data_IF_610948059830
#
_entry.id   IF_610948059830
#
_cell.length_a   1.000
_cell.length_b   1.000
_cell.length_c   1.000
_cell.angle_alpha   90.00
_cell.angle_beta   90.00
_cell.angle_gamma   90.00
#
_symmetry.space_group_name_H-M   'P 1'
#
loop_
_entity.id
_entity.type
_entity.pdbx_description
1 polymer ?
#
# COMPACT_ATOMS: atom_id res chain seq x y z
N UNK A 1 22.35 -5.28 6.76
CA UNK A 1 22.18 -4.97 5.35
C UNK A 1 21.63 -6.23 4.32
N UNK A 2 20.17 -7.06 4.24
CA UNK A 2 20.31 -7.85 3.39
C UNK A 2 20.70 -7.59 1.80
N UNK A 3 21.88 -7.65 1.32
CA UNK A 3 22.03 -6.85 0.18
C UNK A 3 20.56 -6.93 -1.07
N UNK A 4 20.01 -7.91 -1.33
CA UNK A 4 19.34 -8.21 -1.98
C UNK A 4 17.81 -7.16 -1.97
N UNK A 5 17.87 -6.41 -0.85
CA UNK A 5 17.22 -5.56 -0.47
C UNK A 5 17.73 -4.04 -1.36
N UNK A 6 19.14 -4.08 -2.01
CA UNK A 6 19.40 -3.02 -2.63
C UNK A 6 18.91 -3.21 -4.12
N UNK A 7 18.54 -4.10 -4.42
CA UNK A 7 17.81 -4.53 -5.77
C UNK A 7 16.78 -4.04 -5.90
N UNK A 8 16.39 -3.14 -7.24
CA UNK A 8 14.68 -3.72 -7.33
C UNK A 8 14.87 -3.53 -8.90
N UNK A 9 14.02 -4.58 -9.07
CA UNK A 9 13.48 -5.43 -10.35
C UNK A 9 12.03 -4.80 -10.96
N UNK A 10 12.56 -4.04 -12.32
CA UNK A 10 10.99 -3.40 -12.65
C UNK A 10 10.77 -4.90 -13.80
N UNK A 11 9.51 -5.23 -13.62
CA UNK A 11 8.84 -6.06 -14.25
C UNK A 11 7.30 -5.89 -14.67
N UNK A 12 6.80 -6.61 -15.37
CA UNK A 12 5.40 -6.77 -15.87
C UNK A 12 4.86 -8.09 -14.86
N UNK A 13 4.04 -7.68 -14.36
CA UNK A 13 2.97 -8.59 -13.97
C UNK A 13 1.90 -9.46 -14.69
N UNK A 14 1.65 -10.75 -14.87
CA UNK A 14 0.63 -11.47 -15.42
C UNK A 14 -0.19 -12.22 -14.94
N UNK A 15 -0.89 -12.16 -13.49
CA UNK A 15 -1.53 -12.38 -13.17
C UNK A 15 -2.65 -11.32 -12.68
N UNK A 16 -3.56 -11.56 -11.78
CA UNK A 16 -4.72 -11.02 -11.45
C UNK A 16 -3.90 -9.43 -10.31
N UNK A 17 -4.18 -8.57 -10.50
CA UNK A 17 -3.59 -7.43 -9.59
C UNK A 17 -4.99 -7.15 -8.37
N UNK A 18 -6.25 -7.03 -9.10
CA UNK A 18 -7.13 -7.11 -7.45
C UNK A 18 -7.59 -8.44 -7.26
N UNK A 19 -7.47 -8.79 -6.36
CA UNK A 19 -7.99 -9.93 -5.55
C UNK A 19 -8.60 -9.69 -4.32
N UNK A 20 -9.86 -10.69 -3.88
CA UNK A 20 -9.35 -10.61 -2.29
C UNK A 20 -8.26 -10.90 -1.54
N UNK A 21 -8.72 -10.48 -0.51
CA UNK A 21 -7.59 -10.59 0.64
C UNK A 21 -7.21 -11.92 0.83
N UNK A 22 -6.51 -13.22 0.97
CA UNK A 22 -6.00 -14.57 1.45
C UNK A 22 -6.14 -15.05 2.58
N UNK A 23 -6.88 -13.86 3.46
CA UNK A 23 -7.62 -14.24 4.90
C UNK A 23 -8.92 -14.11 4.79
N UNK A 24 -9.60 -13.96 3.69
CA UNK A 24 -11.28 -13.82 3.52
C UNK A 24 -11.21 -15.27 2.94
N UNK A 25 -10.58 -16.20 2.25
CA UNK A 25 -10.65 -17.59 2.30
C UNK A 25 -10.45 -18.11 3.14
N UNK A 26 -9.55 -18.55 4.51
CA UNK A 26 -9.62 -19.05 5.66
C UNK A 26 -10.33 -19.33 6.50
N UNK A 27 -11.38 -20.41 6.44
CA UNK A 27 -12.17 -20.50 7.59
C UNK A 27 -12.84 -20.11 8.39
N UNK A 28 -14.33 -20.64 8.29
CA UNK A 28 -15.77 -20.19 8.51
C UNK A 28 -15.51 -19.32 9.81
N UNK A 29 -14.78 -19.59 10.81
CA UNK A 29 -14.39 -18.94 11.75
C UNK A 29 -13.97 -17.56 11.87
N UNK A 30 -13.65 -17.20 11.20
CA UNK A 30 -12.96 -15.39 10.98
C UNK A 30 -13.86 -14.60 10.34
N UNK A 31 -14.20 -13.24 11.44
CA UNK A 31 -14.81 -12.58 10.83
C UNK A 31 -14.46 -11.73 9.58
N UNK A 32 -14.49 -11.87 8.47
CA UNK A 32 -14.07 -11.38 7.27
C UNK A 32 -14.48 -9.80 7.32
N UNK A 33 -13.13 -8.51 6.80
CA UNK A 33 -13.48 -7.57 6.86
C UNK A 33 -13.76 -6.95 5.44
N UNK A 34 -13.91 -8.31 5.00
CA UNK A 34 -13.63 -7.58 3.24
C UNK A 34 -12.60 -6.91 2.68
N UNK A 35 -11.60 -7.15 2.73
CA UNK A 35 -10.77 -6.45 2.14
C UNK A 35 -10.49 -6.93 0.59
N UNK A 36 -10.10 -5.96 -0.10
CA UNK A 36 -9.36 -6.33 -1.41
C UNK A 36 -7.93 -5.93 -1.61
N UNK A 37 -6.75 -6.64 -2.30
CA UNK A 37 -5.83 -6.24 -2.40
C UNK A 37 -4.88 -5.89 -3.98
N UNK A 38 -4.74 -4.89 -4.07
CA UNK A 38 -4.07 -4.65 -5.24
C UNK A 38 -2.65 -4.78 -5.31
N UNK A 39 -1.99 -5.66 -6.16
CA UNK A 39 -1.08 -6.18 -6.51
C UNK A 39 -0.30 -5.22 -7.29
N UNK A 40 0.57 -4.29 -7.13
CA UNK A 40 1.86 -3.68 -8.01
C UNK A 40 2.85 -3.90 -7.71
N UNK A 41 3.32 -4.82 -6.91
CA UNK A 41 4.88 -5.15 -6.35
C UNK A 41 4.80 -6.16 -5.28
N UNK A 42 6.02 -6.87 -5.38
CA UNK A 42 6.66 -7.75 -4.09
C UNK A 42 7.53 -7.73 -3.76
N UNK A 43 7.98 -7.57 -2.50
CA UNK A 43 8.99 -7.73 -1.21
C UNK A 43 9.05 -6.23 -1.02
N UNK A 44 9.25 -6.28 0.07
CA UNK A 44 9.13 -4.82 0.58
C UNK A 44 11.10 -4.25 0.74
N UNK A 45 11.42 -3.12 -0.16
CA UNK A 45 12.49 -2.74 0.55
C UNK A 45 12.96 -2.42 1.83
N UNK A 46 12.17 -2.50 2.80
CA UNK A 46 12.39 -2.22 4.20
C UNK A 46 13.33 -3.60 4.97
N UNK A 47 13.57 -3.48 5.91
CA UNK A 47 14.28 -5.03 6.41
C UNK A 47 13.73 -5.14 7.97
N UNK A 48 12.44 -4.68 8.37
CA UNK A 48 12.36 -4.92 9.88
C UNK A 48 12.40 -6.27 10.57
N UNK A 49 13.11 -6.67 11.36
CA UNK A 49 13.31 -7.77 11.71
C UNK A 49 11.86 -9.08 12.04
N UNK A 50 11.01 -8.31 12.48
CA UNK A 50 9.66 -9.09 12.72
C UNK A 50 8.79 -9.51 11.27
N UNK A 51 9.48 -9.01 10.05
CA UNK A 51 8.83 -8.85 8.82
C UNK A 51 8.20 -10.51 8.22
N UNK A 52 7.18 -10.74 8.18
CA UNK A 52 6.88 -11.97 7.70
C UNK A 52 7.32 -12.08 6.09
N UNK A 53 7.11 -11.33 5.25
CA UNK A 53 7.81 -11.17 3.91
C UNK A 53 9.21 -11.85 3.90
N UNK A 54 10.02 -11.74 4.94
CA UNK A 54 11.29 -12.34 5.01
C UNK A 54 11.25 -14.09 4.80
N UNK A 55 10.29 -13.98 4.99
CA UNK A 55 10.45 -16.10 5.21
C UNK A 55 8.56 -16.45 3.92
N UNK A 56 7.72 -15.99 3.89
CA UNK A 56 6.70 -15.57 3.21
C UNK A 56 6.96 -15.95 2.06
N UNK A 57 7.80 -15.31 1.37
CA UNK A 57 7.98 -14.55 -0.19
C UNK A 57 9.15 -15.79 -0.62
N UNK A 58 9.63 -16.52 -1.88
CA UNK A 58 10.41 -17.02 -2.31
C UNK A 58 11.51 -16.27 -2.83
N UNK A 59 11.38 -15.09 -3.26
CA UNK A 59 12.11 -13.93 -3.93
C UNK A 59 12.53 -13.02 -2.89
N UNK A 60 13.90 -12.40 -2.68
CA UNK A 60 13.94 -11.38 -1.76
C UNK A 60 14.40 -10.46 -2.25
N UNK A 61 14.24 -10.31 -3.46
CA UNK A 61 14.51 -9.21 -4.20
C UNK A 61 13.53 -7.79 -4.30
N UNK A 62 13.34 -7.07 -4.14
CA UNK A 62 12.39 -5.83 -4.05
C UNK A 62 11.71 -5.63 -5.74
N UNK A 63 10.55 -6.13 -6.21
CA UNK A 63 9.86 -6.03 -7.79
C UNK A 63 8.86 -5.11 -7.59
N UNK A 64 9.11 -3.86 -8.89
CA UNK A 64 7.70 -3.59 -8.90
C UNK A 64 7.10 -3.66 -10.58
N UNK A 65 5.91 -4.15 -10.19
CA UNK A 65 5.08 -4.42 -11.75
C UNK A 65 4.66 -2.91 -12.54
N UNK A 66 5.48 -2.83 -13.17
CA UNK A 66 5.47 -1.05 -14.33
C UNK A 66 4.40 -1.16 -15.10
N UNK A 67 3.10 -2.14 -15.14
CA UNK A 67 1.92 -2.31 -15.91
C UNK A 67 1.36 -1.91 -15.22
N UNK A 68 1.11 -0.87 -14.83
CA UNK A 68 -0.18 0.14 -13.51
C UNK A 68 -1.27 -0.10 -14.53
N UNK A 69 -1.19 0.57 -15.62
CA UNK A 69 -1.76 0.79 -16.17
C UNK A 69 -3.25 -0.23 -16.76
N UNK A 70 -2.81 -2.00 -16.63
CA UNK A 70 -3.16 -2.99 -16.52
C UNK A 70 -4.48 -2.80 -15.56
N UNK A 71 -3.83 -2.54 -14.41
CA UNK A 71 -4.16 -2.87 -13.07
C UNK A 71 -4.93 -1.78 -13.04
N UNK A 72 -5.05 -0.81 -13.60
CA UNK A 72 -6.32 0.40 -13.46
C UNK A 72 -7.39 0.13 -14.70
N UNK A 73 -7.19 -0.77 -15.84
CA UNK A 73 -8.34 -1.31 -16.19
C UNK A 73 -8.62 -2.35 -15.89
N UNK A 74 -8.14 -3.46 -14.67
CA UNK A 74 -8.88 -4.16 -14.27
C UNK A 74 -9.54 -3.70 -13.66
N UNK A 75 -9.33 -2.78 -12.54
CA UNK A 75 -10.32 -1.99 -11.61
C UNK A 75 -11.16 -1.28 -12.18
N UNK A 76 -11.48 -0.63 -13.33
CA UNK A 76 -12.53 -0.10 -13.89
C UNK A 76 -13.35 -1.41 -14.50
N UNK A 77 -13.11 -2.44 -15.02
CA UNK A 77 -14.04 -3.32 -15.51
C UNK A 77 -14.28 -3.44 -14.46
N UNK A 78 -13.82 -4.17 -13.45
CA UNK A 78 -15.22 -4.64 -11.88
C UNK A 78 -15.53 -3.32 -11.45
N UNK A 79 -15.41 -2.31 -12.00
CA UNK A 79 -16.25 -0.69 -11.13
C UNK A 79 -17.23 -1.21 -12.17
N UNK A 80 -17.17 -1.10 -13.52
CA UNK A 80 -18.34 -1.06 -14.65
C UNK A 80 -19.29 -2.06 -14.37
N UNK A 81 -19.17 -3.20 -14.48
CA UNK A 81 -19.76 -4.80 -13.81
C UNK A 81 -20.49 -4.52 -12.58
N UNK A 82 -20.20 -3.61 -11.55
CA UNK A 82 -20.61 -3.79 -10.07
C UNK A 82 -20.28 -2.30 -10.06
N UNK A 83 -21.27 -1.47 -10.56
CA UNK A 83 -21.32 0.30 -10.21
C UNK A 83 -21.97 0.61 -8.38
N UNK A 84 -22.25 -0.57 -7.87
CA UNK A 84 -22.91 -0.17 -6.10
C UNK A 84 -22.36 -0.75 -5.76
N UNK A 85 -21.53 -1.76 -5.47
CA UNK A 85 -20.43 -2.52 -4.66
C UNK A 85 -19.14 -2.09 -4.41
N UNK A 86 -19.66 -1.15 -2.72
CA UNK A 86 -18.41 -0.82 -2.22
C UNK A 86 -17.37 -2.24 -1.97
N UNK A 87 -15.97 -1.18 -2.49
CA UNK A 87 -15.02 -1.95 -1.99
C UNK A 87 -13.96 -1.50 -1.09
N UNK A 88 -13.26 -1.94 -0.09
CA UNK A 88 -12.03 -1.68 0.29
C UNK A 88 -10.97 -2.01 -0.15
N UNK A 89 -9.93 -1.35 -0.69
CA UNK A 89 -8.89 -1.44 -1.16
C UNK A 89 -7.40 -1.57 -0.99
N UNK A 90 -6.32 -2.17 -0.42
CA UNK A 90 -5.19 -2.43 -0.10
C UNK A 90 -4.07 -2.21 -1.10
N UNK A 91 -2.90 -1.76 -1.30
CA UNK A 91 -1.64 -1.84 -1.94
C UNK A 91 -0.81 -2.50 -0.88
N UNK A 92 -0.77 -2.35 0.03
CA UNK A 92 0.63 -2.54 1.15
C UNK A 92 0.22 -4.28 1.57
N UNK A 93 0.01 -5.26 0.99
CA UNK A 93 -0.10 -6.51 1.77
C UNK A 93 1.35 -7.09 2.03
N UNK A 94 1.98 -7.26 0.28
CA UNK A 94 3.15 -7.71 -0.24
C UNK A 94 4.36 -6.96 -0.15
N UNK A 95 4.13 -5.67 -0.02
CA UNK A 95 5.28 -4.68 0.26
C UNK A 95 4.59 -3.09 0.30
N UNK A 96 5.47 -2.05 1.05
CA UNK A 96 4.94 -1.05 1.64
C UNK A 96 4.38 -0.19 0.33
N UNK A 97 3.06 0.17 0.60
CA UNK A 97 2.37 0.86 -0.34
C UNK A 97 3.03 2.14 -0.77
N UNK A 98 4.01 3.02 0.19
CA UNK A 98 4.70 4.46 0.01
C UNK A 98 6.33 4.30 -0.44
N UNK A 99 7.21 3.06 0.02
CA UNK A 99 8.32 3.16 0.44
C UNK A 99 9.26 3.40 -0.87
N UNK A 100 8.47 3.05 -2.24
CA UNK A 100 9.11 3.33 -3.43
C UNK A 100 8.43 4.47 -4.17
N UNK A 101 7.28 5.01 -3.75
CA UNK A 101 6.84 6.16 -4.56
C UNK A 101 7.21 7.48 -4.71
N UNK A 102 8.39 7.63 -4.84
CA UNK A 102 9.07 8.76 -5.11
C UNK A 102 9.37 7.96 -6.55
N UNK A 103 9.82 7.12 -7.26
CA UNK A 103 10.06 7.04 -8.03
C UNK A 103 8.89 5.85 -8.94
N UNK A 104 7.62 5.73 -8.70
CA UNK A 104 6.63 4.97 -9.22
C UNK A 104 6.02 5.89 -9.47
N UNK A 105 5.20 6.93 -8.78
CA UNK A 105 4.58 7.57 -8.74
C UNK A 105 3.16 7.42 -8.62
N UNK A 106 2.82 5.85 -8.15
CA UNK A 106 1.33 5.52 -8.31
C UNK A 106 0.40 5.74 -7.59
N UNK A 107 0.80 6.26 -6.17
CA UNK A 107 0.00 6.81 -5.22
C UNK A 107 -0.66 7.76 -6.23
N UNK A 108 -0.27 8.73 -7.25
CA UNK A 108 -1.07 9.71 -7.66
C UNK A 108 -2.06 9.20 -8.60
N UNK A 109 -1.67 8.07 -9.29
CA UNK A 109 -2.64 7.63 -10.36
C UNK A 109 -3.78 6.86 -9.47
N UNK A 110 -3.76 6.07 -8.58
CA UNK A 110 -4.86 5.66 -7.75
C UNK A 110 -5.75 6.46 -7.04
N UNK A 111 -4.81 7.86 -6.77
CA UNK A 111 -5.61 8.96 -5.99
C UNK A 111 -7.00 9.05 -7.06
N UNK A 112 -6.22 9.52 -8.23
CA UNK A 112 -6.90 10.18 -9.22
C UNK A 112 -8.03 9.14 -10.00
N UNK A 113 -7.92 7.41 -10.02
CA UNK A 113 -8.87 6.60 -10.02
C UNK A 113 -9.70 6.70 -9.37
N UNK A 114 -9.58 6.37 -8.17
CA UNK A 114 -10.57 6.28 -6.97
C UNK A 114 -11.34 7.58 -6.09
N UNK A 115 -10.66 8.81 -6.80
CA UNK A 115 -11.75 9.97 -6.52
C UNK A 115 -12.76 9.71 -7.78
N UNK A 116 -12.77 9.15 -8.65
CA UNK A 116 -14.25 9.03 -9.62
C UNK A 116 -14.85 7.65 -8.94
N UNK A 117 -14.97 6.71 -7.91
CA UNK A 117 -15.46 5.94 -7.27
C UNK A 117 -15.36 6.01 -5.71
N UNK A 118 -16.58 6.69 -4.97
CA UNK A 118 -16.47 7.46 -4.29
C UNK A 118 -16.85 6.38 -3.25
N UNK A 119 -17.51 5.32 -3.81
CA UNK A 119 -17.71 4.18 -2.55
C UNK A 119 -16.86 3.29 -3.00
N UNK A 120 -15.39 3.26 -3.31
CA UNK A 120 -14.74 2.29 -3.42
C UNK A 120 -13.54 3.29 -2.18
N UNK A 121 -12.99 2.30 -1.08
CA UNK A 121 -11.59 3.11 -0.30
C UNK A 121 -10.22 2.49 -0.67
N UNK A 122 -9.70 3.46 -0.71
CA UNK A 122 -8.24 3.11 -1.30
C UNK A 122 -7.70 3.52 0.34
N UNK A 123 -7.26 2.12 0.72
CA UNK A 123 -5.67 2.31 1.95
C UNK A 123 -4.70 2.13 1.17
N UNK A 124 -3.96 3.08 1.27
CA UNK A 124 -2.02 2.95 1.71
C UNK A 124 -1.77 2.76 3.20
N UNK A 125 -1.30 1.78 2.54
CA UNK A 125 -0.34 0.91 4.46
C UNK A 125 0.70 1.42 4.68
N UNK A 126 1.80 2.13 5.29
CA UNK A 126 3.38 2.21 5.03
C UNK A 126 3.54 2.26 6.68
N UNK A 127 5.05 1.99 6.35
CA UNK A 127 5.75 2.54 7.52
C UNK A 127 6.88 4.00 7.21
N UNK A 128 6.53 4.81 5.84
CA UNK A 128 7.30 5.41 5.30
C UNK A 128 7.14 6.34 5.70
N UNK A 129 7.65 7.76 5.21
CA UNK A 129 7.26 9.40 5.21
C UNK A 129 6.98 10.53 3.72
N UNK A 130 6.78 9.37 2.74
CA UNK A 130 7.08 9.61 1.49
C UNK A 130 5.70 9.42 0.88
N UNK A 131 5.48 11.07 1.09
CA UNK A 131 3.88 11.79 0.95
C UNK A 131 4.00 12.81 -0.09
N UNK A 132 4.75 13.79 -0.03
CA UNK A 132 4.93 14.82 -0.65
C UNK A 132 4.61 14.39 -2.00
N UNK A 133 4.83 13.56 -2.91
CA UNK A 133 4.31 12.86 -4.02
C UNK A 133 2.97 13.42 -4.37
N UNK A 134 2.22 13.53 -3.69
CA UNK A 134 0.54 13.46 -3.89
C UNK A 134 -0.05 14.61 -3.26
N UNK A 135 0.84 15.57 -2.63
CA UNK A 135 0.42 16.40 -1.39
C UNK A 135 -0.55 17.27 -2.04
N UNK A 136 0.14 17.82 -3.35
CA UNK A 136 -0.62 18.63 -4.29
C UNK A 136 -1.93 18.27 -4.93
N UNK A 137 -2.44 17.06 -4.61
CA UNK A 137 -3.62 16.35 -4.91
C UNK A 137 -4.77 16.35 -3.48
N UNK A 138 -5.96 17.41 -3.61
CA UNK A 138 -6.82 17.79 -2.51
C UNK A 138 -7.23 16.11 -2.03
N UNK A 139 -7.16 15.72 -0.99
CA UNK A 139 -7.63 14.69 -0.20
C UNK A 139 -9.08 14.20 -0.35
N UNK A 140 -9.43 13.19 -0.66
CA UNK A 140 -10.94 12.77 0.04
C UNK A 140 -11.33 11.67 0.99
N UNK A 141 -12.62 11.58 1.13
CA UNK A 141 -13.04 10.90 2.19
C UNK A 141 -12.82 9.06 1.78
N UNK A 142 -12.70 8.82 1.13
CA UNK A 142 -12.46 7.54 -0.06
C UNK A 142 -11.26 7.08 0.02
N UNK A 143 -10.22 8.53 0.42
CA UNK A 143 -8.65 7.88 0.39
C UNK A 143 -8.15 7.86 1.78
N UNK A 144 -7.45 6.57 1.90
CA UNK A 144 -6.98 6.46 3.62
C UNK A 144 -5.52 6.11 3.65
N UNK A 145 -4.70 7.03 4.44
CA UNK A 145 -3.46 6.93 4.43
C UNK A 145 -2.94 6.08 5.68
N UNK A 146 -2.37 5.19 6.04
CA UNK A 146 -2.50 4.48 7.56
C UNK A 146 -1.46 4.06 7.54
N UNK A 147 -0.26 4.26 9.09
CA UNK A 147 0.77 3.96 9.32
C UNK A 147 1.04 2.98 10.09
N UNK A 148 1.68 1.94 9.94
CA UNK A 148 2.04 0.98 11.23
C UNK A 148 2.71 1.76 12.57
N UNK A 149 2.69 1.88 13.52
CA UNK A 149 2.98 2.37 14.54
C UNK A 149 3.66 1.98 15.64
N UNK A 150 4.32 1.91 16.32
CA UNK A 150 5.44 0.68 17.55
C UNK A 150 5.71 1.92 17.69
N UNK A 151 6.26 1.36 19.47
CA UNK A 151 7.12 2.57 20.23
C UNK A 151 8.63 2.82 19.30
N UNK A 152 8.85 4.17 19.47
CA UNK A 152 10.00 4.71 19.13
C UNK A 152 11.12 3.67 19.27
N UNK A 153 11.19 3.39 20.70
CA UNK A 153 12.59 2.61 20.71
C UNK A 153 12.53 0.78 19.78
N UNK A 154 11.40 0.22 19.60
CA UNK A 154 11.04 -1.17 18.59
C UNK A 154 11.50 -0.52 17.38
N UNK A 155 10.93 1.06 16.86
CA UNK A 155 10.88 1.85 15.53
C UNK A 155 12.62 1.30 15.30
N UNK A 156 13.22 2.26 16.20
CA UNK A 156 14.94 2.35 16.31
C UNK A 156 15.74 0.56 16.23
N UNK A 157 15.18 -0.04 17.25
CA UNK A 157 15.70 -1.35 16.95
C UNK A 157 15.97 -2.26 15.92
N UNK A 158 14.43 -2.39 15.44
CA UNK A 158 13.79 -3.58 14.61
C UNK A 158 13.23 -3.31 13.34
N UNK A 159 13.00 -2.03 12.84
CA UNK A 159 12.42 -1.41 11.74
C UNK A 159 13.33 -0.72 10.70
N UNK A 160 14.23 -1.81 10.27
CA UNK A 160 15.30 -0.92 9.68
C UNK A 160 15.02 -0.17 8.10
N UNK A 161 15.21 0.80 7.56
CA UNK A 161 15.27 1.18 6.94
C UNK A 161 13.81 1.78 6.31
N UNK A 162 12.81 2.19 7.52
CA UNK A 162 11.61 2.65 7.38
C UNK A 162 11.94 4.00 8.02
N UNK A 163 10.63 4.82 7.73
CA UNK A 163 11.05 6.22 8.41
C UNK A 163 10.87 6.24 9.78
N UNK A 164 11.40 7.16 10.82
CA UNK A 164 11.48 7.33 12.05
C UNK A 164 9.50 7.53 13.14
N UNK A 165 9.60 7.44 14.19
CA UNK A 165 8.39 7.54 14.64
C UNK A 165 7.91 9.33 14.29
N UNK A 166 8.89 10.08 14.56
CA UNK A 166 8.22 11.68 14.35
C UNK A 166 8.04 12.15 13.00
N UNK A 167 8.59 10.89 12.13
CA UNK A 167 8.62 11.58 10.30
C UNK A 167 7.65 11.08 9.70
N UNK A 168 7.16 9.95 10.62
CA UNK A 168 5.22 8.97 10.02
C UNK A 168 4.37 9.89 10.84
N UNK A 169 4.46 10.12 11.95
CA UNK A 169 3.84 11.80 12.80
C UNK A 169 3.55 12.46 11.69
N UNK A 170 4.57 13.79 11.42
CA UNK A 170 4.79 14.78 10.52
C UNK A 170 3.86 14.41 9.01
N UNK A 171 4.39 13.18 8.13
CA UNK A 171 3.87 13.10 7.10
C UNK A 171 1.97 12.66 7.41
N UNK A 172 1.91 12.25 8.46
CA UNK A 172 0.40 11.95 8.95
C UNK A 172 -0.45 13.38 8.69
N UNK A 173 0.19 14.25 9.44
CA UNK A 173 -0.47 15.47 9.91
C UNK A 173 -0.17 16.25 8.50
N UNK A 174 0.64 16.49 7.44
CA UNK A 174 0.30 17.16 6.05
C UNK A 174 0.00 16.42 5.67
N UNK A 175 -0.86 14.67 5.52
CA UNK A 175 -2.04 14.29 4.76
C UNK A 175 -3.44 15.00 5.30
N UNK A 176 -3.46 14.95 7.08
CA UNK A 176 -4.38 15.91 7.62
C UNK A 176 -5.01 16.80 6.75
N UNK A 177 -4.13 17.32 6.72
CA UNK A 177 -4.18 18.84 6.29
C UNK A 177 -4.57 18.99 4.69
N UNK A 178 -4.12 17.82 4.23
CA UNK A 178 -4.47 18.13 2.22
C UNK A 178 -5.97 17.49 2.57
N UNK A 179 -6.79 16.80 3.87
CA UNK A 179 -7.82 16.30 3.63
C UNK A 179 -8.21 14.86 3.27
N UNK A 180 -6.76 14.06 3.31
CA UNK A 180 -7.01 12.94 3.15
C UNK A 180 -6.97 12.10 4.79
N UNK A 181 -7.70 11.10 4.65
CA UNK A 181 -8.00 10.40 5.83
C UNK A 181 -6.84 9.95 6.63
N UNK A 182 -6.68 9.77 7.85
CA UNK A 182 -5.42 9.13 8.65
C UNK A 182 -6.09 8.30 9.23
N UNK A 183 -5.05 6.96 9.68
CA UNK A 183 -5.21 6.41 10.22
C UNK A 183 -3.75 5.46 10.72
N UNK A 184 -4.17 4.97 12.13
CA UNK A 184 -3.07 3.95 12.80
C UNK A 184 -3.10 2.57 13.27
N UNK A 185 -2.30 1.84 13.12
CA UNK A 185 -2.51 0.69 13.11
C UNK A 185 -0.91 0.23 13.96
#
# INVERSE_FOLDING_TARGET
FNESKQVLLLTTFKGQFFKRCPGATQKKTLTCCNYYVLNLGSQCNMNCSYCYLQSYLNSKITKIFVNIDQALSELKEIADQRPDQPFRVGTGEIIDSLSLDEITLYSRKLIEFFKKYPNWILEFKTKSNKVDQFLDIPGDKNIVVSWSINPPNIINSEEHGTARFEDRLEAARKCCDQGYRVAFH
#
